data_IF_499537223263
#
_entry.id   IF_499537223263
#
_cell.length_a   1.000
_cell.length_b   1.000
_cell.length_c   1.000
_cell.angle_alpha   90.00
_cell.angle_beta   90.00
_cell.angle_gamma   90.00
#
_symmetry.space_group_name_H-M   'P 1'
#
loop_
_entity.id
_entity.type
_entity.pdbx_description
1 polymer ?
#
# COMPACT_ATOMS: atom_id res chain seq x y z
N UNK A 1 -10.12 20.04 6.48
CA UNK A 1 -10.72 18.89 6.99
C UNK A 1 -9.68 17.60 6.05
N UNK A 2 -9.53 16.73 6.83
CA UNK A 2 -9.29 15.49 6.49
C UNK A 2 -10.38 14.22 5.68
N UNK A 3 -10.13 14.18 4.60
CA UNK A 3 -10.67 13.55 3.28
C UNK A 3 -10.78 11.94 3.81
N UNK A 4 -11.56 11.48 3.47
CA UNK A 4 -12.10 9.94 3.93
C UNK A 4 -11.34 9.29 2.88
N UNK A 5 -10.49 8.26 2.91
CA UNK A 5 -10.57 7.29 1.96
C UNK A 5 -10.87 6.34 1.69
N UNK A 6 -11.34 5.46 2.72
CA UNK A 6 -12.27 4.51 2.84
C UNK A 6 -13.87 4.67 3.90
N UNK A 7 -14.81 4.60 2.97
CA UNK A 7 -16.33 4.82 3.20
C UNK A 7 -16.53 3.65 4.93
N UNK A 8 -16.01 2.61 4.28
CA UNK A 8 -16.94 1.12 5.07
C UNK A 8 -16.26 1.33 6.48
N UNK A 9 -14.54 1.59 6.58
CA UNK A 9 -13.37 1.75 7.99
C UNK A 9 -13.67 2.79 8.45
N UNK A 10 -14.15 4.01 7.93
CA UNK A 10 -14.17 5.76 8.39
C UNK A 10 -12.32 6.28 8.38
N UNK A 11 -11.69 5.55 6.97
CA UNK A 11 -10.36 5.45 6.89
C UNK A 11 -10.10 6.89 6.11
N UNK A 12 -9.16 7.69 6.64
CA UNK A 12 -9.12 9.29 6.84
C UNK A 12 -7.59 9.16 5.74
N UNK A 13 -7.39 10.08 4.85
CA UNK A 13 -6.31 10.39 3.83
C UNK A 13 -4.71 10.49 5.15
N UNK A 14 -5.30 10.87 6.30
CA UNK A 14 -4.20 11.71 7.87
C UNK A 14 -3.53 10.00 7.74
N UNK A 15 -4.45 8.90 8.53
CA UNK A 15 -4.00 7.66 8.64
C UNK A 15 -3.64 6.91 7.64
N UNK A 16 -3.75 6.96 6.72
CA UNK A 16 -3.15 6.47 5.29
C UNK A 16 -1.58 6.56 5.06
N UNK A 17 -1.44 8.31 5.37
CA UNK A 17 0.19 8.72 5.41
C UNK A 17 0.91 7.87 6.71
N UNK A 18 -0.17 8.34 7.60
CA UNK A 18 0.93 7.80 8.89
C UNK A 18 1.30 6.55 8.83
N UNK A 19 0.39 5.45 8.45
CA UNK A 19 0.82 3.97 8.33
C UNK A 19 1.80 3.93 7.02
N UNK A 20 1.67 4.86 6.37
CA UNK A 20 2.93 4.65 4.86
C UNK A 20 4.15 5.23 6.00
N UNK A 21 4.34 6.10 6.70
CA UNK A 21 5.63 6.53 7.48
C UNK A 21 6.37 5.39 8.07
N UNK A 22 5.10 4.52 8.63
CA UNK A 22 5.24 3.95 9.91
C UNK A 22 5.60 2.67 8.86
N UNK A 23 5.75 2.76 7.87
CA UNK A 23 6.66 1.76 7.37
C UNK A 23 5.50 0.57 6.31
N UNK A 24 4.48 0.78 5.90
CA UNK A 24 3.19 0.54 5.46
C UNK A 24 3.05 0.87 4.10
N UNK A 25 4.75 0.47 3.40
CA UNK A 25 4.46 0.87 1.52
C UNK A 25 3.65 0.38 0.79
N UNK A 26 2.62 -0.19 1.20
CA UNK A 26 1.87 -1.22 0.29
C UNK A 26 0.14 -1.18 0.45
N UNK A 27 -0.57 -1.36 -0.43
CA UNK A 27 -2.15 -1.31 -0.37
C UNK A 27 -2.02 -2.57 0.53
N UNK A 28 -1.24 -3.89 0.69
CA UNK A 28 -1.62 -4.86 1.09
C UNK A 28 -0.95 -4.89 2.59
N UNK A 29 -0.24 -3.89 3.01
CA UNK A 29 0.57 -3.55 4.25
C UNK A 29 -0.31 -2.57 4.95
N UNK A 30 -1.12 -1.82 4.07
CA UNK A 30 -2.06 -0.80 4.60
C UNK A 30 -3.33 -1.44 5.14
N UNK A 31 -3.50 -2.42 4.47
CA UNK A 31 -5.46 -3.23 4.78
C UNK A 31 -4.95 -4.00 5.63
N UNK A 32 -3.38 -4.05 6.20
CA UNK A 32 -3.20 -5.14 7.35
C UNK A 32 -3.44 -4.28 8.49
N UNK A 33 -2.73 -3.00 8.33
CA UNK A 33 -2.89 -1.92 9.74
C UNK A 33 -3.80 -1.26 9.99
N UNK A 34 -5.36 -1.07 8.75
CA UNK A 34 -6.33 -0.32 9.37
C UNK A 34 -7.30 -0.54 8.34
N UNK A 35 -7.37 -2.36 8.13
CA UNK A 35 -8.50 -2.79 7.62
C UNK A 35 -9.03 -2.42 5.82
N UNK A 36 -8.17 -1.03 5.46
CA UNK A 36 -8.42 -0.32 4.24
C UNK A 36 -8.45 -0.91 3.44
N UNK A 37 -9.66 -1.68 2.21
CA UNK A 37 -9.36 -2.44 1.26
C UNK A 37 -9.78 -3.93 1.49
N UNK A 38 -9.73 -4.44 2.96
CA UNK A 38 -10.36 -5.85 3.30
C UNK A 38 -12.23 -5.72 2.62
N UNK A 39 -12.33 -5.07 2.62
CA UNK A 39 -14.41 -4.99 1.78
C UNK A 39 -14.69 -4.68 0.56
N UNK A 40 -15.51 -3.96 0.52
CA UNK A 40 -15.63 -3.44 -1.09
C UNK A 40 -14.64 -3.34 -1.75
N UNK A 41 -13.54 -3.27 -1.30
CA UNK A 41 -12.33 -2.57 -2.22
C UNK A 41 -12.01 -0.84 -2.83
N UNK A 42 -13.32 -0.40 -2.86
CA UNK A 42 -13.08 0.81 -3.60
C UNK A 42 -12.19 2.00 -3.43
N UNK A 43 -11.37 2.14 -2.30
CA UNK A 43 -10.44 2.53 -1.64
C UNK A 43 -8.51 2.73 -2.14
N UNK A 44 -8.81 0.98 -3.18
CA UNK A 44 -7.35 0.07 -2.87
C UNK A 44 -7.30 1.46 -3.82
N UNK A 45 -7.08 1.43 -5.09
CA UNK A 45 -6.52 2.41 -6.07
C UNK A 45 -6.60 3.84 -5.36
N UNK A 46 -7.25 4.47 -4.59
CA UNK A 46 -6.84 5.94 -3.95
C UNK A 46 -5.96 5.91 -2.99
N UNK A 47 -6.03 4.57 -2.28
CA UNK A 47 -4.19 4.30 -1.36
C UNK A 47 -2.64 3.81 -2.38
N UNK A 48 -3.68 3.28 -3.36
CA UNK A 48 -1.94 3.09 -4.50
C UNK A 48 -1.72 4.71 -5.13
N UNK A 49 -2.51 5.58 -5.25
CA UNK A 49 -2.31 6.83 -5.66
C UNK A 49 -1.42 7.89 -4.61
N UNK A 50 -2.21 7.46 -3.40
CA UNK A 50 -1.92 8.49 -2.37
C UNK A 50 -0.39 7.88 -2.07
N UNK A 51 0.05 6.54 -1.85
CA UNK A 51 1.19 5.80 -1.79
C UNK A 51 2.31 6.17 -3.34
N UNK A 52 1.91 7.22 -4.17
CA UNK A 52 3.08 7.40 -5.26
C UNK A 52 3.07 6.14 -6.43
N UNK A 53 2.06 5.00 -6.06
CA UNK A 53 2.54 4.01 -6.88
C UNK A 53 1.22 3.69 -8.31
N UNK A 54 0.57 4.73 -8.40
CA UNK A 54 -0.13 5.30 -9.23
C UNK A 54 -0.39 4.92 -10.66
N UNK A 55 1.50 5.15 -11.51
CA UNK A 55 1.80 5.06 -12.64
C UNK A 55 1.89 3.98 -13.01
N UNK A 56 0.89 2.71 -13.11
CA UNK A 56 0.92 1.70 -13.63
C UNK A 56 -0.12 1.91 -14.89
N UNK A 57 0.25 1.91 -16.13
CA UNK A 57 -0.19 2.40 -17.18
C UNK A 57 -1.12 1.10 -17.03
N UNK A 58 -2.19 1.06 -18.05
CA UNK A 58 -3.20 0.04 -18.29
C UNK A 58 -2.75 -0.98 -18.28
N UNK A 59 -2.75 -2.15 -17.64
CA UNK A 59 -2.58 -3.68 -17.99
C UNK A 59 -3.49 -4.02 -19.18
N UNK A 60 -3.10 -3.71 -20.21
CA UNK A 60 -3.56 -5.00 -21.68
C UNK A 60 -3.54 -6.41 -20.79
N UNK A 61 -4.52 -6.92 -20.41
CA UNK A 61 -4.23 -8.10 -20.41
C UNK A 61 -3.96 -9.39 -21.41
N UNK A 62 -2.63 -9.71 -20.89
CA UNK A 62 -2.03 -10.94 -21.94
C UNK A 62 -3.75 -12.05 -21.21
N UNK A 63 -4.38 -12.51 -22.17
CA UNK A 63 -4.94 -13.73 -21.94
C UNK A 63 -3.58 -14.63 -21.47
N UNK A 64 -3.79 -16.10 -20.93
CA UNK A 64 -3.20 -17.43 -20.38
C UNK A 64 -2.69 -17.12 -18.87
N UNK A 65 -1.91 -18.17 -18.23
CA UNK A 65 -1.97 -18.45 -17.07
C UNK A 65 -0.89 -18.32 -16.10
N UNK A 66 -0.72 -17.85 -15.31
CA UNK A 66 -0.27 -18.08 -13.79
C UNK A 66 1.51 -18.69 -14.24
N UNK A 67 2.17 -17.71 -13.94
CA UNK A 67 3.22 -17.79 -13.55
C UNK A 67 4.00 -16.40 -12.17
N UNK A 68 4.28 -16.84 -10.96
CA UNK A 68 4.66 -16.32 -10.03
C UNK A 68 6.33 -16.27 -10.26
N UNK A 69 7.21 -15.38 -10.12
CA UNK A 69 7.52 -14.22 -8.99
C UNK A 69 8.25 -13.18 -9.27
N UNK A 70 8.48 -12.19 -8.11
CA UNK A 70 9.40 -11.44 -8.38
C UNK A 70 9.13 -9.77 -8.76
N UNK A 71 9.99 -8.59 -7.34
CA UNK A 71 9.64 -7.55 -7.54
C UNK A 71 8.86 -6.54 -6.57
N UNK A 72 9.30 -7.17 -5.07
CA UNK A 72 10.52 -6.10 -4.18
C UNK A 72 10.60 -4.57 -4.46
N UNK A 73 10.61 -3.81 -3.28
CA UNK A 73 11.22 -2.65 -2.33
C UNK A 73 10.40 -2.39 -1.31
N UNK A 74 10.92 -2.79 -0.19
CA UNK A 74 11.20 -2.12 0.77
C UNK A 74 12.28 -2.50 1.40
N UNK A 75 13.38 -1.24 1.12
CA UNK A 75 14.65 -1.27 1.88
C UNK A 75 14.73 -0.99 3.28
N UNK A 76 14.97 -1.35 4.20
CA UNK A 76 15.45 -0.86 5.54
C UNK A 76 16.72 -0.88 5.64
N UNK A 77 16.85 0.73 6.14
CA UNK A 77 18.88 1.12 6.17
C UNK A 77 18.98 1.68 7.39
N UNK A 78 19.54 2.16 8.53
CA UNK A 78 21.04 1.68 8.59
C UNK A 78 21.40 1.30 10.10
N UNK A 79 22.28 1.34 10.58
CA UNK A 79 23.00 0.70 11.91
C UNK A 79 22.60 -0.40 12.86
N UNK A 80 23.06 -0.59 13.81
CA UNK A 80 24.69 -0.66 13.96
C UNK A 80 24.69 -1.57 15.54
N UNK A 81 26.32 -1.68 15.48
CA UNK A 81 27.16 -2.11 16.91
C UNK A 81 26.07 -3.78 17.30
N UNK A 82 27.37 -4.49 17.88
CA UNK A 82 28.85 -4.36 18.60
C UNK A 82 29.65 -5.75 17.53
N UNK A 83 31.14 -5.50 17.93
CA UNK A 83 31.97 -7.02 17.76
C UNK A 83 32.98 -6.62 18.58
N UNK A 84 33.32 -7.00 19.58
CA UNK A 84 34.23 -7.27 20.33
C UNK A 84 34.19 -8.91 21.24
#
# INVERSE_FOLDING_TARGET
MPVYVCSCFGITEKQVREHASTGACTPRQIAGACKAGTDCGSCVRKIQALLGRGACPRREAPLEPVALPAAAAVEVEVEAAEAA
#
